data_IF_131128837296
#
_entry.id   IF_131128837296
#
_cell.length_a   1.000
_cell.length_b   1.000
_cell.length_c   1.000
_cell.angle_alpha   90.00
_cell.angle_beta   90.00
_cell.angle_gamma   90.00
#
_symmetry.space_group_name_H-M   'P 1'
#
loop_
_entity.id
_entity.type
_entity.pdbx_description
1 polymer ?
#
# COMPACT_ATOMS: atom_id res chain seq x y z
N UNK A 1 -18.64 83.96 23.96
CA UNK A 1 -18.41 83.13 23.34
C UNK A 1 -17.60 82.16 23.42
N UNK A 2 -17.92 80.62 24.31
CA UNK A 2 -17.13 79.56 24.47
C UNK A 2 -17.38 79.16 23.54
N UNK A 3 -16.31 78.24 22.70
CA UNK A 3 -16.20 77.20 21.52
C UNK A 3 -15.51 76.00 22.38
N UNK A 4 -16.65 75.14 22.42
CA UNK A 4 -16.67 73.86 22.59
C UNK A 4 -15.76 73.31 21.50
N UNK A 5 -14.88 72.24 21.86
CA UNK A 5 -14.01 71.41 20.91
C UNK A 5 -14.04 70.18 21.08
N UNK A 6 -15.11 69.72 20.08
CA UNK A 6 -15.26 68.03 20.26
C UNK A 6 -14.21 67.24 19.59
N UNK A 7 -13.82 66.46 20.75
CA UNK A 7 -12.38 65.49 20.45
C UNK A 7 -13.02 64.42 20.07
N UNK A 8 -13.29 64.22 18.94
CA UNK A 8 -13.69 62.89 18.03
C UNK A 8 -12.56 61.40 18.65
N UNK A 9 -12.98 60.59 19.18
CA UNK A 9 -11.96 59.52 19.68
C UNK A 9 -12.26 58.70 17.88
N UNK A 10 -11.11 57.97 17.47
CA UNK A 10 -11.45 57.18 16.36
C UNK A 10 -11.65 55.54 17.07
N UNK A 11 -12.34 55.58 17.05
CA UNK A 11 -13.28 53.81 17.04
C UNK A 11 -12.55 52.93 16.45
N UNK A 12 -11.55 52.54 16.65
CA UNK A 12 -10.56 51.30 16.17
C UNK A 12 -11.61 50.04 15.96
N UNK A 13 -11.89 49.87 14.73
CA UNK A 13 -12.52 48.31 14.82
C UNK A 13 -11.43 47.30 14.64
N UNK A 14 -11.18 46.43 15.90
CA UNK A 14 -10.95 45.03 15.75
C UNK A 14 -11.63 44.31 14.70
N UNK A 15 -11.09 43.99 13.54
CA UNK A 15 -11.40 43.42 12.66
C UNK A 15 -10.62 41.85 13.15
N UNK A 16 -11.52 41.23 14.10
CA UNK A 16 -10.49 40.00 14.63
C UNK A 16 -10.66 38.74 13.57
N UNK A 17 -9.27 38.79 12.57
CA UNK A 17 -9.67 38.04 11.46
C UNK A 17 -9.84 36.03 11.95
N UNK A 18 -11.51 35.87 11.70
CA UNK A 18 -11.47 34.63 11.74
C UNK A 18 -10.74 34.04 10.75
N UNK A 19 -9.84 33.17 10.60
CA UNK A 19 -9.60 32.03 9.63
C UNK A 19 -10.39 31.26 9.63
N UNK A 20 -11.63 31.16 8.61
CA UNK A 20 -12.53 30.16 7.94
C UNK A 20 -11.28 28.93 7.59
N UNK A 21 -10.63 28.46 8.42
CA UNK A 21 -10.09 27.05 7.83
C UNK A 21 -11.41 26.15 6.95
N UNK A 22 -11.38 26.27 5.68
CA UNK A 22 -12.39 25.97 4.70
C UNK A 22 -12.34 24.13 5.39
N UNK A 23 -13.17 23.88 5.72
CA UNK A 23 -13.06 22.49 6.32
C UNK A 23 -13.06 21.84 4.99
N UNK A 24 -12.34 21.01 4.47
CA UNK A 24 -12.07 20.24 3.36
C UNK A 24 -12.77 18.49 3.78
N UNK A 25 -13.70 18.37 2.92
CA UNK A 25 -14.26 17.06 3.37
C UNK A 25 -13.62 16.03 3.64
N UNK A 26 -13.13 15.18 4.69
CA UNK A 26 -12.60 14.59 4.87
C UNK A 26 -12.83 13.40 3.90
N UNK A 27 -11.25 12.95 3.67
CA UNK A 27 -11.04 12.20 2.41
C UNK A 27 -11.94 10.72 2.69
N UNK A 28 -13.33 10.60 2.20
CA UNK A 28 -14.03 9.06 2.59
C UNK A 28 -13.19 8.17 1.27
N UNK A 29 -12.13 8.75 0.61
CA UNK A 29 -11.82 7.70 -0.42
C UNK A 29 -10.92 6.74 0.19
N UNK A 30 -10.91 5.12 0.28
CA UNK A 30 -10.13 3.92 1.14
C UNK A 30 -9.93 3.26 -0.47
N UNK A 31 -8.76 2.44 0.08
CA UNK A 31 -8.42 1.40 -0.94
C UNK A 31 -9.25 0.35 -0.29
N UNK A 32 -9.66 -0.11 -1.61
CA UNK A 32 -10.93 -1.50 -1.81
C UNK A 32 -10.29 -2.72 -2.22
N UNK A 33 -9.93 -2.81 -2.92
CA UNK A 33 -8.71 -3.33 -3.87
C UNK A 33 -7.54 -3.38 -4.78
N UNK A 34 -6.66 -4.26 -4.90
CA UNK A 34 -5.84 -4.40 -6.19
C UNK A 34 -6.03 -5.36 -6.63
N UNK A 35 -6.28 -5.09 -8.12
CA UNK A 35 -6.49 -6.89 -8.85
C UNK A 35 -5.14 -6.66 -9.85
N UNK A 36 -4.48 -8.29 -10.27
CA UNK A 36 -3.39 -8.68 -10.75
C UNK A 36 -4.39 -10.01 -11.27
N UNK A 37 -3.61 -9.19 -12.96
CA UNK A 37 -4.41 -10.17 -13.79
C UNK A 37 -3.12 -11.91 -13.82
N UNK A 38 -3.36 -12.74 -13.69
CA UNK A 38 -2.76 -14.02 -13.78
C UNK A 38 -2.77 -14.99 -15.02
N UNK A 39 -1.54 -15.62 -15.12
CA UNK A 39 -1.79 -16.89 -16.32
C UNK A 39 -2.10 -17.83 -15.28
N UNK A 40 -2.02 -18.57 -14.53
CA UNK A 40 -2.41 -19.27 -13.57
C UNK A 40 -2.84 -19.33 -12.42
N UNK A 41 -4.44 -19.20 -12.17
CA UNK A 41 -5.37 -18.52 -11.35
C UNK A 41 -5.17 -19.81 -9.74
N UNK A 42 -4.81 -20.84 -9.41
CA UNK A 42 -4.59 -21.66 -8.64
C UNK A 42 -3.67 -21.25 -8.04
N UNK A 43 -2.20 -21.62 -8.97
CA UNK A 43 -0.48 -21.13 -8.53
C UNK A 43 -0.56 -19.82 -8.00
N UNK A 44 -1.28 -18.99 -8.64
CA UNK A 44 -1.04 -17.81 -7.77
C UNK A 44 -1.66 -17.57 -6.61
N UNK A 45 -3.31 -17.77 -6.61
CA UNK A 45 -3.93 -17.87 -5.42
C UNK A 45 -2.90 -18.65 -3.99
N UNK A 46 -2.22 -19.89 -4.19
CA UNK A 46 -1.27 -20.82 -3.39
C UNK A 46 -0.29 -20.15 -2.68
N UNK A 47 0.15 -19.42 -4.15
CA UNK A 47 1.38 -18.37 -3.56
C UNK A 47 1.19 -17.21 -2.68
N UNK A 48 0.11 -16.87 -2.94
CA UNK A 48 -0.17 -15.60 -1.72
C UNK A 48 -0.67 -15.73 -0.50
N UNK A 49 -1.37 -17.11 -0.52
CA UNK A 49 -2.16 -18.19 0.47
C UNK A 49 -0.48 -18.76 1.22
N UNK A 50 0.01 -19.18 1.07
CA UNK A 50 1.29 -20.16 1.54
C UNK A 50 2.55 -18.95 1.66
N UNK A 51 2.79 -17.96 0.61
CA UNK A 51 3.83 -16.68 0.88
C UNK A 51 3.64 -15.86 1.82
N UNK A 52 2.68 -15.08 1.55
CA UNK A 52 2.42 -14.05 2.14
C UNK A 52 1.33 -14.43 3.13
N UNK A 53 1.02 -15.48 3.57
CA UNK A 53 -0.34 -15.61 4.51
C UNK A 53 -1.69 -15.10 4.43
N UNK A 54 -2.05 -14.87 3.07
CA UNK A 54 -3.39 -14.47 2.98
C UNK A 54 -4.39 -15.12 3.00
N UNK A 55 -5.48 -14.73 3.40
CA UNK A 55 -6.79 -15.78 3.73
C UNK A 55 -7.68 -15.79 2.21
N UNK A 56 -8.27 -16.65 1.55
CA UNK A 56 -9.01 -16.50 0.72
C UNK A 56 -10.49 -15.98 1.47
N UNK A 57 -10.86 -14.92 0.55
CA UNK A 57 -12.43 -14.64 1.42
C UNK A 57 -13.48 -14.81 -0.07
N UNK A 58 -14.67 -14.88 0.52
CA UNK A 58 -15.82 -15.14 -0.73
C UNK A 58 -15.57 -14.36 -1.91
N UNK A 59 -15.52 -14.80 -3.31
CA UNK A 59 -15.71 -13.94 -4.29
C UNK A 59 -17.25 -13.79 -4.75
N UNK A 60 -17.73 -12.69 -5.74
CA UNK A 60 -18.68 -12.74 -5.85
C UNK A 60 -19.57 -13.11 -7.65
N UNK A 61 -18.24 -13.42 -8.14
CA UNK A 61 -18.84 -13.59 -9.32
C UNK A 61 -18.82 -15.26 -9.46
N UNK A 62 -18.42 -16.41 -9.21
CA UNK A 62 -18.54 -17.60 -9.17
C UNK A 62 -18.62 -18.64 -10.46
N UNK A 63 -17.60 -17.62 -11.28
CA UNK A 63 -17.23 -18.52 -12.38
C UNK A 63 -15.87 -19.24 -12.73
N UNK A 64 -15.27 -19.34 -11.88
CA UNK A 64 -13.60 -20.11 -11.19
C UNK A 64 -12.44 -19.20 -12.11
N UNK A 65 -12.68 -17.99 -12.46
CA UNK A 65 -12.11 -17.28 -12.70
C UNK A 65 -11.00 -16.11 -12.22
N UNK A 66 -11.50 -15.94 -10.69
CA UNK A 66 -11.57 -15.09 -9.67
C UNK A 66 -10.87 -15.56 -8.30
N UNK A 67 -9.83 -15.23 -7.62
CA UNK A 67 -10.11 -15.38 -6.42
C UNK A 67 -9.94 -14.06 -6.15
N UNK A 68 -10.23 -13.80 -4.50
CA UNK A 68 -9.98 -13.11 -3.66
C UNK A 68 -9.02 -13.26 -2.14
N UNK A 69 -8.60 -12.54 -1.95
CA UNK A 69 -7.65 -12.68 -0.93
C UNK A 69 -7.30 -11.26 0.44
N UNK A 70 -7.72 -11.96 1.60
CA UNK A 70 -7.70 -10.26 2.44
C UNK A 70 -7.07 -10.26 2.77
N UNK A 71 -5.91 -8.51 2.50
CA UNK A 71 -4.67 -8.08 2.85
C UNK A 71 -5.21 -7.08 4.14
N UNK A 72 -6.27 -6.54 4.22
CA UNK A 72 -6.15 -5.85 5.52
C UNK A 72 -7.95 -6.08 5.62
N UNK A 73 -8.57 -5.42 6.68
CA UNK A 73 -9.67 -5.32 7.03
C UNK A 73 -10.45 -4.00 5.97
N UNK A 74 -10.20 -3.53 5.24
CA UNK A 74 -10.40 -2.47 3.87
C UNK A 74 -9.85 -2.72 2.20
N UNK A 75 -9.63 -4.18 2.27
CA UNK A 75 -8.46 -3.78 1.15
C UNK A 75 -8.15 -5.47 1.08
N UNK A 76 -8.59 -5.73 -0.43
CA UNK A 76 -8.34 -7.37 -0.79
C UNK A 76 -7.20 -7.17 -2.27
N UNK A 77 -6.43 -8.33 -2.14
CA UNK A 77 -5.87 -8.71 -3.64
C UNK A 77 -6.89 -9.74 -4.54
N UNK A 78 -7.11 -9.16 -5.97
CA UNK A 78 -8.00 -9.75 -6.56
C UNK A 78 -7.14 -10.26 -7.99
N UNK A 79 -7.11 -11.85 -7.85
CA UNK A 79 -6.30 -12.32 -8.83
C UNK A 79 -7.74 -13.03 -9.94
N UNK A 80 -7.31 -12.37 -11.39
CA UNK A 80 -7.95 -12.47 -12.26
C UNK A 80 -7.63 -13.74 -13.11
N UNK A 81 -7.70 -14.66 -14.03
CA UNK A 81 -7.30 -15.51 -14.67
C UNK A 81 -6.84 -14.69 -16.20
N UNK A 82 -6.26 -15.35 -16.84
CA UNK A 82 -6.44 -15.57 -18.33
C UNK A 82 -4.98 -14.46 -18.75
N UNK A 83 -4.14 -14.28 -17.88
CA UNK A 83 -3.02 -13.35 -18.32
C UNK A 83 -2.00 -14.26 -19.37
N UNK A 84 -1.58 -13.36 -20.33
CA UNK A 84 -0.21 -13.97 -20.94
C UNK A 84 0.87 -14.37 -20.11
N UNK A 85 1.29 -15.40 -19.93
CA UNK A 85 2.66 -16.42 -19.64
C UNK A 85 4.30 -15.08 -19.87
N UNK A 86 5.26 -15.15 -18.80
CA UNK A 86 6.22 -14.43 -19.11
C UNK A 86 6.26 -13.14 -19.38
N UNK A 87 5.09 -12.27 -19.67
CA UNK A 87 5.09 -10.79 -19.66
C UNK A 87 6.17 -10.28 -18.77
N UNK A 88 7.42 -9.01 -18.87
CA UNK A 88 8.16 -8.38 -18.09
C UNK A 88 7.29 -7.48 -17.34
N UNK A 89 7.73 -7.84 -16.13
CA UNK A 89 6.98 -6.39 -14.84
C UNK A 89 8.42 -5.41 -14.50
N UNK A 90 8.07 -4.21 -14.41
CA UNK A 90 8.92 -2.97 -13.82
C UNK A 90 8.88 -2.93 -12.50
N UNK A 91 9.81 -3.35 -11.55
CA UNK A 91 10.07 -3.39 -10.01
C UNK A 91 9.68 -2.04 -9.46
N UNK A 92 9.35 -0.27 -10.32
CA UNK A 92 8.96 0.24 -9.91
C UNK A 92 7.86 0.27 -9.72
N UNK A 93 7.28 -0.48 -10.00
CA UNK A 93 5.20 -0.79 -9.78
C UNK A 93 5.51 -2.12 -8.98
N UNK A 94 5.43 -2.04 -7.88
CA UNK A 94 5.22 -3.08 -7.02
C UNK A 94 3.88 -2.52 -5.78
N UNK A 95 3.68 -4.37 -5.76
CA UNK A 95 2.72 -4.01 -3.64
C UNK A 95 3.84 -4.32 -3.17
N UNK A 96 3.78 -3.40 -2.29
CA UNK A 96 4.45 -3.26 -0.90
C UNK A 96 3.25 -3.70 0.29
N UNK A 97 3.99 -4.35 1.17
CA UNK A 97 3.03 -5.14 2.23
C UNK A 97 3.81 -5.36 3.66
N UNK A 98 3.80 -5.09 4.54
CA UNK A 98 4.44 -4.84 5.83
C UNK A 98 4.70 -6.01 6.52
N UNK A 99 5.33 -6.80 7.51
CA UNK A 99 5.09 -7.94 8.16
C UNK A 99 6.02 -7.74 9.65
N UNK A 100 5.30 -8.40 10.64
CA UNK A 100 5.79 -7.96 12.06
C UNK A 100 7.19 -8.38 12.07
N UNK A 101 7.81 -9.45 11.22
CA UNK A 101 9.24 -9.64 11.46
C UNK A 101 9.71 -10.03 9.85
N UNK A 102 10.50 -8.70 9.83
CA UNK A 102 10.83 -9.42 8.18
C UNK A 102 12.18 -10.09 8.51
N UNK A 103 12.62 -10.46 9.38
CA UNK A 103 13.96 -12.03 9.43
C UNK A 103 13.24 -13.25 9.15
N UNK A 104 12.30 -13.43 9.87
CA UNK A 104 11.03 -14.51 9.71
C UNK A 104 10.51 -14.85 8.47
N UNK A 105 9.91 -13.61 7.99
CA UNK A 105 9.67 -13.59 6.35
C UNK A 105 10.97 -14.32 5.24
N UNK A 106 12.09 -13.71 5.41
CA UNK A 106 13.18 -14.17 5.01
C UNK A 106 13.52 -15.64 5.34
N UNK A 107 13.78 -16.16 6.39
CA UNK A 107 13.75 -17.25 6.62
C UNK A 107 12.67 -18.32 5.86
N UNK A 108 11.44 -17.84 5.59
CA UNK A 108 10.53 -18.69 5.21
C UNK A 108 10.39 -18.50 3.50
N UNK A 109 11.21 -17.19 3.06
CA UNK A 109 11.47 -16.79 1.34
C UNK A 109 12.50 -18.31 1.06
N UNK A 110 13.41 -17.97 2.10
CA UNK A 110 14.63 -18.85 2.10
C UNK A 110 14.41 -20.36 1.78
N UNK A 111 13.41 -20.93 3.11
CA UNK A 111 12.45 -22.41 2.95
C UNK A 111 11.68 -22.76 2.06
N UNK A 112 11.36 -21.79 1.15
CA UNK A 112 10.33 -22.21 0.16
C UNK A 112 10.92 -22.08 -1.25
N UNK A 113 12.65 -21.94 -1.48
CA UNK A 113 12.95 -21.60 -2.11
C UNK A 113 12.94 -20.20 -3.44
N UNK A 114 12.04 -19.30 -2.72
CA UNK A 114 11.34 -17.94 -3.54
C UNK A 114 13.12 -17.30 -3.29
N UNK A 115 13.55 -16.68 -4.43
CA UNK A 115 14.50 -16.06 -4.72
C UNK A 115 14.13 -14.30 -4.33
N UNK A 116 15.29 -13.49 -3.60
CA UNK A 116 14.57 -12.36 -3.43
C UNK A 116 15.91 -11.22 -3.32
N UNK A 117 15.87 -10.14 -3.71
CA UNK A 117 17.08 -9.10 -3.94
C UNK A 117 16.39 -7.66 -3.19
N UNK A 118 17.72 -7.14 -3.02
CA UNK A 118 17.54 -5.38 -2.84
C UNK A 118 17.17 -4.99 -3.74
N UNK A 119 16.60 -3.64 -3.47
CA UNK A 119 16.48 -2.34 -4.57
C UNK A 119 17.40 -1.95 -5.51
N UNK A 120 18.83 -2.26 -5.72
CA UNK A 120 19.73 -2.41 -6.62
C UNK A 120 19.64 -3.69 -7.19
N UNK A 121 19.24 -4.59 -6.92
CA UNK A 121 19.08 -6.46 -7.75
C UNK A 121 20.46 -7.05 -7.16
N UNK A 122 20.73 -6.62 -6.14
CA UNK A 122 22.07 -7.41 -5.20
C UNK A 122 20.88 -8.80 -4.35
N UNK A 123 21.37 -10.29 -4.60
CA UNK A 123 20.22 -11.36 -4.58
C UNK A 123 20.73 -11.41 -2.85
N UNK A 124 19.70 -12.18 -2.42
CA UNK A 124 20.00 -12.23 -1.27
C UNK A 124 20.42 -11.18 -0.23
N UNK A 125 20.15 -9.76 -0.52
CA UNK A 125 20.45 -9.05 0.22
C UNK A 125 19.04 -7.80 0.66
N UNK A 126 19.28 -7.66 1.08
CA UNK A 126 18.21 -6.15 2.18
C UNK A 126 18.71 -4.86 2.37
N UNK A 127 17.35 -4.58 1.37
CA UNK A 127 17.73 -2.69 1.24
C UNK A 127 17.14 -1.65 3.12
N UNK A 128 18.14 -0.92 3.61
CA UNK A 128 17.79 -0.38 4.68
C UNK A 128 17.12 1.38 4.19
N UNK A 129 16.27 1.32 4.27
CA UNK A 129 15.65 2.63 3.15
C UNK A 129 16.25 3.77 4.28
N UNK A 130 16.19 5.42 3.84
CA UNK A 130 17.01 6.47 4.84
C UNK A 130 16.15 6.58 6.09
N UNK A 131 14.87 6.05 6.52
CA UNK A 131 14.05 6.18 7.69
C UNK A 131 14.87 4.95 8.01
N UNK A 132 15.45 3.68 7.82
CA UNK A 132 15.58 2.85 8.55
C UNK A 132 14.93 1.59 8.70
N UNK A 133 13.56 1.58 7.86
CA UNK A 133 12.89 0.95 7.45
C UNK A 133 13.38 -0.57 6.35
N UNK A 134 13.37 -2.02 6.86
CA UNK A 134 14.82 -2.97 5.87
C UNK A 134 13.32 -3.23 4.56
N UNK A 135 13.88 -3.97 3.71
CA UNK A 135 12.59 -4.25 2.81
C UNK A 135 13.74 -5.61 1.88
N UNK A 136 12.81 -6.24 1.30
CA UNK A 136 12.74 -7.06 0.20
C UNK A 136 12.32 -7.12 -0.72
N UNK A 137 13.25 -7.14 -2.05
CA UNK A 137 11.90 -8.07 -3.42
C UNK A 137 11.76 -8.98 -3.53
N UNK A 138 10.48 -9.78 -4.49
CA UNK A 138 10.95 -10.75 -4.92
C UNK A 138 9.42 -11.03 -5.83
N UNK A 139 9.66 -11.81 -6.65
CA UNK A 139 8.51 -12.11 -7.73
C UNK A 139 7.51 -12.88 -7.31
N UNK A 140 6.06 -12.58 -7.89
CA UNK A 140 4.57 -13.32 -7.57
C UNK A 140 5.01 -14.46 -8.82
N UNK A 141 4.22 -15.46 -9.29
CA UNK A 141 4.63 -16.99 -10.01
C UNK A 141 4.38 -15.78 -11.56
N UNK A 142 3.74 -14.57 -11.73
CA UNK A 142 3.34 -13.89 -12.85
C UNK A 142 4.43 -13.20 -12.85
N UNK A 143 5.31 -12.92 -12.42
CA UNK A 143 6.40 -11.84 -12.18
C UNK A 143 6.02 -10.72 -11.61
N UNK A 144 5.21 -10.43 -11.07
CA UNK A 144 4.73 -9.44 -10.12
C UNK A 144 5.65 -8.83 -8.88
N UNK A 145 5.91 -7.60 -8.84
CA UNK A 145 7.28 -7.62 -7.93
C UNK A 145 6.35 -7.06 -6.95
N UNK A 146 6.86 -7.93 -5.31
CA UNK A 146 6.28 -7.50 -4.06
C UNK A 146 7.10 -7.17 -3.39
N UNK A 147 7.13 -5.79 -2.39
CA UNK A 147 8.31 -5.77 -1.33
C UNK A 147 7.47 -5.91 -0.17
N UNK A 148 8.46 -6.68 0.24
CA UNK A 148 7.52 -6.76 1.90
C UNK A 148 8.75 -6.19 2.94
N UNK A 149 8.47 -5.37 3.96
CA UNK A 149 9.01 -4.42 4.90
C UNK A 149 8.85 -4.91 6.51
N UNK A 150 9.32 -3.86 7.17
CA UNK A 150 9.47 -3.81 8.50
C UNK A 150 8.36 -2.71 8.87
N UNK A 151 7.94 -2.24 8.46
CA UNK A 151 7.70 -0.85 9.07
C UNK A 151 5.76 -1.26 9.54
N UNK A 152 5.70 -2.60 9.91
CA UNK A 152 4.50 -2.78 10.56
C UNK A 152 4.37 -2.25 12.32
N UNK A 153 3.05 -1.37 11.68
CA UNK A 153 2.72 -0.74 13.38
C UNK A 153 1.12 -0.92 13.80
#
# INVERSE_FOLDING_TARGET
>A
MKKILLTGLPLAILICGFSLKKLLPKKDTILNHIALHVSDLQKSTLFYENILALDSVPEPFHDGKHTWLKVSDKANLHLISGAEKGVPRDKFSHLCLSVPSLSEFITKLNQEHIPYEDWLGAKIAVTTRVDGIKQVYFQDPDGYWIEVNDDHK
#
